data_IF_125200133754
#
_entry.id   IF_125200133754
#
_cell.length_a   1.000
_cell.length_b   1.000
_cell.length_c   1.000
_cell.angle_alpha   90.00
_cell.angle_beta   90.00
_cell.angle_gamma   90.00
#
_symmetry.space_group_name_H-M   'P 1'
#
loop_
_entity.id
_entity.type
_entity.pdbx_description
1 polymer ?
#
# COMPACT_ATOMS: atom_id res chain seq x y z
N UNK A 1 -3.92 15.05 -17.21
CA UNK A 1 -3.69 16.33 -17.31
C UNK A 1 -3.86 17.37 -18.59
N UNK A 2 -4.09 18.59 -18.84
CA UNK A 2 -4.22 19.37 -20.26
C UNK A 2 -3.18 20.02 -20.20
N UNK A 3 -2.47 19.70 -21.23
CA UNK A 3 -1.41 21.37 -22.21
C UNK A 3 -2.22 22.08 -23.13
N UNK A 4 -1.94 23.00 -22.12
CA UNK A 4 -2.33 24.55 -23.41
C UNK A 4 -1.98 23.71 -24.90
N UNK A 5 -2.37 24.12 -25.87
CA UNK A 5 -2.28 24.34 -27.62
C UNK A 5 -0.67 24.83 -27.48
N UNK A 6 0.16 25.43 -26.50
CA UNK A 6 1.70 25.75 -27.14
C UNK A 6 2.72 24.67 -26.44
N UNK A 7 2.02 23.95 -25.60
CA UNK A 7 3.11 23.05 -25.19
C UNK A 7 2.53 21.40 -24.80
N UNK A 8 2.52 20.44 -25.44
CA UNK A 8 2.29 18.95 -25.47
C UNK A 8 3.09 18.18 -24.29
N UNK A 9 2.37 17.30 -23.69
CA UNK A 9 2.90 16.65 -22.26
C UNK A 9 3.90 15.59 -23.10
N UNK A 10 5.26 15.56 -22.83
CA UNK A 10 6.13 14.83 -23.71
C UNK A 10 6.53 13.87 -22.70
N UNK A 11 7.04 12.36 -23.28
CA UNK A 11 8.09 11.62 -22.16
C UNK A 11 8.73 11.96 -21.41
N UNK A 12 10.49 11.71 -21.64
CA UNK A 12 11.59 11.96 -20.57
C UNK A 12 11.99 13.07 -20.84
N UNK A 13 11.55 14.08 -21.58
CA UNK A 13 12.12 15.15 -21.61
C UNK A 13 10.76 16.18 -22.64
N UNK A 14 10.88 17.80 -22.42
CA UNK A 14 10.29 18.72 -23.31
C UNK A 14 11.00 18.51 -24.63
N UNK A 15 11.63 17.69 -25.39
CA UNK A 15 11.89 17.88 -26.60
C UNK A 15 11.88 15.86 -27.15
N UNK A 16 11.44 15.22 -26.13
CA UNK A 16 11.20 13.38 -26.76
C UNK A 16 9.68 13.94 -27.64
N UNK A 17 10.22 13.26 -29.16
CA UNK A 17 9.68 13.33 -30.13
C UNK A 17 9.99 11.55 -30.64
N UNK A 18 10.91 10.86 -29.75
CA UNK A 18 10.87 9.24 -30.20
C UNK A 18 9.89 8.42 -30.92
N UNK A 19 9.97 7.90 -32.16
CA UNK A 19 8.46 7.29 -32.23
C UNK A 19 8.13 6.22 -31.67
N UNK A 20 9.55 5.55 -30.93
CA UNK A 20 9.38 4.48 -30.21
C UNK A 20 8.45 4.66 -28.39
N UNK A 21 8.76 5.95 -28.50
CA UNK A 21 8.03 6.34 -26.95
C UNK A 21 6.62 6.73 -26.84
N UNK A 22 5.93 6.77 -28.27
CA UNK A 22 4.07 6.77 -28.27
C UNK A 22 3.71 6.11 -29.77
N UNK A 23 2.83 5.37 -29.19
CA UNK A 23 1.65 4.79 -30.83
C UNK A 23 0.99 5.77 -31.68
N UNK A 24 0.87 6.05 -32.67
CA UNK A 24 -0.32 6.79 -33.29
C UNK A 24 -1.26 6.43 -33.73
N UNK A 25 -2.34 6.88 -32.62
CA UNK A 25 -3.67 6.54 -32.61
C UNK A 25 -4.09 6.28 -34.18
N UNK A 26 -4.49 5.16 -34.68
CA UNK A 26 -5.24 5.00 -35.58
C UNK A 26 -6.78 4.34 -35.38
N UNK A 27 -8.04 5.31 -35.94
CA UNK A 27 -9.47 4.63 -35.95
C UNK A 27 -8.88 3.66 -37.26
N UNK A 28 -9.58 2.67 -37.51
CA UNK A 28 -9.47 1.24 -38.65
C UNK A 28 -10.05 1.86 -39.55
N UNK A 29 -11.10 2.89 -39.46
CA UNK A 29 -11.39 3.95 -41.04
C UNK A 29 -12.07 5.15 -40.79
N UNK A 30 -10.72 6.01 -40.11
CA UNK A 30 -11.13 7.45 -39.44
C UNK A 30 -9.96 8.06 -39.94
N UNK A 31 -10.18 8.81 -41.41
CA UNK A 31 -8.95 10.14 -41.49
C UNK A 31 -8.29 10.66 -40.24
N UNK A 32 -8.93 10.98 -39.89
CA UNK A 32 -8.44 12.02 -38.62
C UNK A 32 -10.03 11.92 -36.72
N UNK A 33 -8.73 12.20 -35.95
CA UNK A 33 -9.64 11.98 -34.79
C UNK A 33 -10.29 13.63 -34.41
N UNK A 34 -11.37 13.41 -34.17
CA UNK A 34 -12.29 14.83 -34.23
C UNK A 34 -11.98 15.40 -32.76
N UNK A 35 -12.06 14.80 -31.85
CA UNK A 35 -11.95 15.24 -30.76
C UNK A 35 -11.07 14.39 -29.23
N UNK A 36 -10.52 15.31 -28.30
CA UNK A 36 -9.47 14.98 -27.33
C UNK A 36 -9.92 13.68 -26.36
N UNK A 37 -11.53 13.88 -26.60
CA UNK A 37 -12.05 12.46 -25.71
C UNK A 37 -11.83 11.22 -26.56
N UNK A 38 -11.91 11.40 -27.62
CA UNK A 38 -11.63 10.21 -28.33
C UNK A 38 -10.29 9.82 -28.07
N UNK A 39 -9.15 10.51 -28.01
CA UNK A 39 -7.88 10.00 -27.71
C UNK A 39 -7.55 9.52 -26.42
N UNK A 40 -8.27 9.85 -24.94
CA UNK A 40 -8.53 9.79 -24.00
C UNK A 40 -9.14 8.49 -24.10
N UNK A 41 -10.31 8.33 -24.50
CA UNK A 41 -10.73 7.04 -24.71
C UNK A 41 -9.88 6.08 -24.90
N UNK A 42 -9.83 6.12 -26.23
CA UNK A 42 -8.02 4.97 -26.60
C UNK A 42 -7.19 4.68 -25.84
N UNK A 43 -6.89 6.10 -24.71
CA UNK A 43 -5.46 5.64 -24.38
C UNK A 43 -6.03 4.89 -23.04
N UNK A 44 -7.16 4.85 -22.55
CA UNK A 44 -8.06 4.01 -21.44
C UNK A 44 -8.45 2.78 -21.72
N UNK A 45 -8.57 2.40 -22.92
CA UNK A 45 -8.66 0.96 -23.55
C UNK A 45 -7.54 0.18 -23.84
N UNK A 46 -6.75 1.22 -24.37
CA UNK A 46 -5.45 0.60 -24.57
C UNK A 46 -4.46 0.09 -23.48
N UNK A 47 -4.56 0.71 -22.19
CA UNK A 47 -4.38 0.40 -20.60
C UNK A 47 -4.47 -0.93 -20.42
N UNK A 48 -5.58 -1.23 -21.10
CA UNK A 48 -6.08 -2.87 -20.91
C UNK A 48 -5.39 -3.98 -21.92
N UNK A 49 -4.66 -4.05 -22.75
CA UNK A 49 -4.33 -5.02 -23.69
C UNK A 49 -3.16 -5.62 -23.58
N UNK A 50 -1.75 -5.57 -23.71
CA UNK A 50 -0.77 -5.49 -23.68
C UNK A 50 0.24 -5.58 -22.32
N UNK A 51 0.95 -6.62 -22.05
CA UNK A 51 1.66 -6.60 -20.72
C UNK A 51 2.72 -5.16 -20.49
N UNK A 52 3.22 -4.72 -21.44
CA UNK A 52 4.43 -3.87 -21.76
C UNK A 52 3.89 -2.64 -22.14
N UNK A 53 3.12 -2.21 -22.63
CA UNK A 53 2.61 -0.83 -23.13
C UNK A 53 1.34 -0.06 -23.14
N UNK A 54 1.38 0.10 -21.91
CA UNK A 54 0.52 0.70 -21.15
C UNK A 54 0.40 2.45 -21.85
N UNK A 55 -1.00 3.03 -22.34
CA UNK A 55 -0.69 4.32 -22.08
C UNK A 55 -0.85 5.08 -20.94
N UNK A 56 0.40 5.67 -20.61
CA UNK A 56 1.15 6.58 -19.57
C UNK A 56 0.27 8.18 -19.68
N UNK A 57 0.11 8.55 -21.11
CA UNK A 57 -0.80 10.00 -21.51
C UNK A 57 -0.91 9.63 -22.72
N UNK A 58 -1.26 11.26 -23.58
CA UNK A 58 -1.58 11.61 -24.42
C UNK A 58 -1.31 13.38 -25.44
N UNK A 59 -0.93 13.25 -26.41
CA UNK A 59 -0.30 14.17 -27.55
C UNK A 59 -1.47 14.10 -28.66
N UNK A 60 -2.27 15.60 -28.12
CA UNK A 60 -3.63 15.46 -29.26
C UNK A 60 -3.46 16.37 -29.95
N UNK A 61 -3.49 16.86 -31.31
CA UNK A 61 -4.30 17.91 -32.51
C UNK A 61 -5.46 17.63 -33.17
N UNK A 62 -5.94 18.05 -33.57
CA UNK A 62 -7.01 17.98 -34.58
C UNK A 62 -6.31 17.13 -35.73
N UNK A 63 -6.95 15.89 -35.85
CA UNK A 63 -6.51 14.77 -36.66
C UNK A 63 -5.20 14.01 -36.05
N UNK A 64 -4.86 14.11 -34.88
CA UNK A 64 -3.63 13.51 -34.56
C UNK A 64 -3.61 13.48 -33.05
N UNK A 65 -3.57 11.74 -32.68
CA UNK A 65 -3.59 11.40 -31.24
C UNK A 65 -2.53 10.55 -31.58
N UNK A 66 -1.60 10.55 -30.17
CA UNK A 66 -0.05 10.31 -29.70
C UNK A 66 -0.72 9.70 -28.57
N UNK A 67 -0.27 8.47 -28.33
CA UNK A 67 -0.34 7.40 -27.10
C UNK A 67 0.61 7.03 -26.39
N UNK A 68 1.28 7.93 -25.40
CA UNK A 68 2.40 7.71 -24.97
C UNK A 68 2.68 6.68 -23.92
N UNK A 69 3.53 5.87 -24.24
CA UNK A 69 3.81 4.28 -23.79
C UNK A 69 5.05 4.13 -22.37
N UNK A 70 5.85 5.65 -22.65
CA UNK A 70 6.73 5.58 -21.38
C UNK A 70 6.12 6.91 -20.40
N UNK A 71 6.90 7.01 -19.19
CA UNK A 71 6.05 8.17 -18.22
C UNK A 71 6.62 9.04 -18.65
N UNK A 72 5.30 9.86 -18.39
CA UNK A 72 5.36 11.69 -18.67
C UNK A 72 6.16 12.31 -17.79
N UNK A 73 7.38 12.53 -17.73
CA UNK A 73 8.43 13.47 -16.65
C UNK A 73 8.36 15.26 -17.03
N UNK A 74 8.11 15.19 -18.27
CA UNK A 74 8.26 16.48 -18.31
C UNK A 74 6.82 17.19 -18.78
N UNK A 75 6.24 18.13 -17.57
CA UNK A 75 5.72 18.99 -17.27
C UNK A 75 6.05 20.09 -17.20
N UNK A 76 5.85 21.31 -18.08
CA UNK A 76 6.64 22.72 -18.32
C UNK A 76 5.79 23.39 -16.52
N UNK A 77 6.47 23.27 -15.74
CA UNK A 77 6.17 24.13 -14.40
C UNK A 77 5.62 25.55 -14.43
N UNK A 78 5.76 26.02 -15.28
CA UNK A 78 4.96 27.47 -15.21
C UNK A 78 3.93 28.25 -14.86
N UNK A 79 3.14 27.25 -14.85
CA UNK A 79 1.93 27.12 -14.00
C UNK A 79 1.39 26.72 -12.08
N UNK A 80 2.43 26.52 -11.62
CA UNK A 80 2.39 26.75 -10.12
C UNK A 80 3.15 27.33 -9.18
N UNK A 81 2.91 28.15 -8.76
CA UNK A 81 3.56 28.54 -7.75
C UNK A 81 2.71 29.01 -6.51
N UNK A 82 2.75 28.29 -5.53
CA UNK A 82 2.09 28.64 -4.24
C UNK A 82 3.28 28.51 -3.20
N UNK A 83 4.01 29.85 -2.29
CA UNK A 83 4.43 29.78 -1.57
C UNK A 83 3.68 30.23 -0.04
N UNK A 84 4.78 30.01 0.64
CA UNK A 84 4.13 29.80 1.90
C UNK A 84 3.97 30.34 3.04
N UNK A 85 3.17 30.48 3.81
CA UNK A 85 2.91 31.60 5.07
C UNK A 85 2.26 30.64 6.41
N UNK A 86 3.40 31.09 7.34
CA UNK A 86 3.61 31.01 8.66
C UNK A 86 2.43 31.35 9.59
N UNK A 87 1.78 30.26 10.46
CA UNK A 87 1.26 30.73 11.87
C UNK A 87 0.95 29.56 12.96
N UNK A 88 1.82 29.90 13.66
CA UNK A 88 1.83 28.84 15.23
C UNK A 88 0.82 29.19 16.14
N UNK A 89 -0.20 28.30 16.50
CA UNK A 89 -0.01 28.33 18.27
C UNK A 89 -1.05 27.33 18.78
N UNK A 90 -0.20 27.44 19.76
CA UNK A 90 -0.38 25.75 21.39
C UNK A 90 -1.99 25.55 22.01
N UNK A 91 -2.16 24.57 22.22
CA UNK A 91 -2.59 24.28 23.71
C UNK A 91 -3.96 23.71 24.05
N UNK A 92 -4.36 23.07 25.55
CA UNK A 92 -4.30 21.73 25.21
C UNK A 92 -5.17 21.06 26.21
N UNK A 93 -5.41 20.10 26.52
CA UNK A 93 -6.34 19.53 27.42
C UNK A 93 -7.43 18.07 27.69
N UNK A 94 -7.80 17.77 27.98
CA UNK A 94 -7.26 17.25 29.67
C UNK A 94 -8.22 15.18 29.50
N UNK A 95 -7.28 14.48 30.25
CA UNK A 95 -8.00 13.06 30.50
C UNK A 95 -9.55 12.95 31.12
N UNK A 96 -9.65 12.23 31.42
CA UNK A 96 -10.81 11.26 32.39
C UNK A 96 -10.97 9.95 32.31
N UNK A 97 -11.15 8.75 33.23
CA UNK A 97 -10.79 7.68 32.97
C UNK A 97 -12.03 7.23 34.24
N UNK A 98 -12.70 6.05 33.71
CA UNK A 98 -14.11 5.04 34.27
C UNK A 98 -14.32 3.81 34.28
N UNK A 99 -14.06 3.26 35.11
CA UNK A 99 -14.27 1.58 35.06
C UNK A 99 -15.61 1.04 35.16
N UNK A 100 -16.34 0.62 34.49
CA UNK A 100 -17.24 -0.49 35.36
C UNK A 100 -17.03 -2.02 34.46
N UNK A 101 -17.68 -3.18 35.21
CA UNK A 101 -17.74 -4.61 34.85
C UNK A 101 -19.03 -5.43 34.44
N UNK A 102 -19.28 -5.98 33.86
CA UNK A 102 -20.72 -6.59 33.75
C UNK A 102 -20.43 -8.49 33.07
N UNK A 103 -21.22 -9.04 33.86
CA UNK A 103 -21.39 -10.54 33.73
C UNK A 103 -22.13 -11.31 32.16
N UNK A 104 -22.09 -12.06 31.55
CA UNK A 104 -22.62 -12.24 30.49
C UNK A 104 -23.72 -13.87 30.75
N UNK A 105 -24.71 -13.88 30.18
CA UNK A 105 -25.71 -14.87 30.01
C UNK A 105 -26.15 -14.90 28.40
N UNK A 106 -26.07 -15.77 28.09
CA UNK A 106 -26.40 -15.88 26.72
C UNK A 106 -28.07 -17.08 26.77
N UNK A 107 -28.63 -16.29 25.59
CA UNK A 107 -29.37 -17.23 24.88
C UNK A 107 -29.96 -16.72 23.00
N UNK A 108 -29.75 -17.60 22.15
CA UNK A 108 -29.97 -17.44 20.73
C UNK A 108 -31.70 -17.63 20.62
N UNK A 109 -31.31 -16.66 19.54
CA UNK A 109 -32.19 -16.73 18.39
C UNK A 109 -32.10 -15.95 17.45
N UNK A 110 -32.67 -16.18 15.79
CA UNK A 110 -33.12 -15.59 15.10
C UNK A 110 -32.33 -15.06 14.00
N UNK A 111 -32.06 -15.45 12.94
CA UNK A 111 -31.49 -15.08 11.67
C UNK A 111 -32.12 -13.98 11.10
N UNK A 112 -33.03 -13.71 11.57
CA UNK A 112 -33.48 -12.10 11.24
C UNK A 112 -33.18 -10.87 11.50
N UNK A 113 -32.42 -10.80 12.29
CA UNK A 113 -31.51 -9.14 12.75
C UNK A 113 -30.63 -9.15 12.25
N UNK A 114 -29.72 -9.80 11.24
CA UNK A 114 -28.54 -9.95 10.46
C UNK A 114 -28.52 -8.83 9.23
N UNK A 115 -29.65 -8.42 8.77
CA UNK A 115 -30.32 -6.79 8.37
C UNK A 115 -29.43 -5.90 8.86
N UNK A 116 -29.14 -5.80 10.40
CA UNK A 116 -29.04 -4.59 11.01
C UNK A 116 -27.61 -3.79 10.76
N UNK A 117 -26.83 -4.74 9.70
CA UNK A 117 -25.63 -4.70 9.76
C UNK A 117 -24.97 -3.80 8.26
N UNK A 118 -25.82 -2.19 8.48
CA UNK A 118 -25.32 -0.79 7.74
C UNK A 118 -24.30 -1.40 6.52
N UNK A 119 -24.09 -1.92 5.80
CA UNK A 119 -23.84 -2.06 4.33
C UNK A 119 -24.51 -2.53 3.42
N UNK A 120 -25.15 -2.12 2.52
CA UNK A 120 -26.04 -2.42 1.45
C UNK A 120 -25.24 -3.03 0.25
N UNK A 121 -25.93 -4.16 0.00
CA UNK A 121 -24.97 -4.83 -1.18
C UNK A 121 -26.34 -5.40 -2.12
N UNK A 122 -25.37 -6.14 -3.58
CA UNK A 122 -26.68 -5.64 -4.71
C UNK A 122 -27.25 -6.94 -4.36
N UNK A 123 -26.95 -8.21 -3.82
CA UNK A 123 -27.35 -9.54 -4.18
C UNK A 123 -27.17 -10.44 -2.77
N UNK A 124 -27.64 -11.30 -2.90
CA UNK A 124 -27.98 -12.21 -1.68
C UNK A 124 -26.78 -12.92 -1.03
N UNK A 125 -25.83 -13.61 -2.58
CA UNK A 125 -24.42 -14.02 -2.30
C UNK A 125 -23.82 -13.29 -1.32
N UNK A 126 -23.69 -12.09 -1.88
CA UNK A 126 -23.14 -11.15 -1.51
C UNK A 126 -22.95 -10.64 0.13
N UNK A 127 -24.53 -10.77 0.44
CA UNK A 127 -24.80 -10.77 1.64
C UNK A 127 -24.32 -12.20 2.43
N UNK A 128 -24.64 -13.41 1.90
CA UNK A 128 -23.72 -14.44 2.62
C UNK A 128 -22.00 -14.77 2.26
N UNK A 129 -21.25 -13.73 1.32
CA UNK A 129 -20.17 -13.69 1.29
C UNK A 129 -19.38 -12.90 2.42
N UNK A 130 -20.05 -11.88 2.48
CA UNK A 130 -19.92 -10.45 4.31
C UNK A 130 -20.55 -11.89 5.05
N UNK A 131 -21.64 -12.17 5.17
CA UNK A 131 -22.01 -12.94 6.82
C UNK A 131 -21.51 -14.62 7.02
N UNK A 132 -20.77 -15.32 6.28
CA UNK A 132 -20.35 -16.29 6.55
C UNK A 132 -19.72 -17.35 5.83
N UNK A 133 -18.91 -16.82 5.03
CA UNK A 133 -17.52 -17.30 4.05
C UNK A 133 -16.54 -17.00 3.27
N UNK A 134 -15.82 -16.61 4.46
CA UNK A 134 -14.46 -16.48 4.36
C UNK A 134 -13.71 -18.02 4.36
N UNK A 135 -14.40 -18.65 3.22
CA UNK A 135 -14.10 -20.00 3.45
C UNK A 135 -13.04 -21.30 4.26
N UNK A 136 -12.01 -19.76 4.48
CA UNK A 136 -10.76 -20.72 4.86
C UNK A 136 -10.55 -19.14 6.01
N UNK A 137 -10.66 -18.89 6.94
CA UNK A 137 -9.92 -17.71 7.44
C UNK A 137 -8.21 -18.04 7.58
N UNK A 138 -7.29 -17.18 7.44
CA UNK A 138 -5.72 -17.14 7.22
C UNK A 138 -5.24 -17.41 8.05
N UNK A 139 -5.63 -16.82 9.32
CA UNK A 139 -5.19 -16.92 10.76
C UNK A 139 -5.93 -17.62 11.10
N UNK A 140 -6.12 -18.34 12.46
CA UNK A 140 -6.83 -19.13 13.09
C UNK A 140 -8.10 -18.59 14.05
N UNK A 141 -7.77 -17.10 14.85
CA UNK A 141 -8.77 -15.82 15.00
C UNK A 141 -9.43 -14.96 14.32
N UNK A 142 -9.08 -14.20 13.02
CA UNK A 142 -9.05 -13.47 11.91
C UNK A 142 -10.44 -14.03 11.49
N UNK A 143 -11.28 -13.09 11.43
CA UNK A 143 -12.57 -12.65 10.45
C UNK A 143 -11.69 -12.02 9.20
N UNK A 144 -10.43 -11.97 8.63
CA UNK A 144 -9.95 -11.65 7.38
C UNK A 144 -10.38 -12.64 6.08
N UNK A 145 -11.05 -12.66 5.09
CA UNK A 145 -11.12 -12.50 3.93
C UNK A 145 -9.89 -12.05 3.46
N UNK A 146 -9.10 -13.68 1.85
CA UNK A 146 -7.90 -13.18 1.48
C UNK A 146 -8.84 -12.26 -0.23
N UNK A 147 -8.23 -11.55 -0.96
CA UNK A 147 -8.55 -10.84 -1.86
C UNK A 147 -8.80 -12.08 -3.36
N UNK A 148 -8.10 -13.11 -3.25
CA UNK A 148 -7.98 -13.85 -4.76
C UNK A 148 -8.80 -13.86 -5.32
N UNK A 149 -9.78 -13.67 -5.36
CA UNK A 149 -10.75 -13.50 -6.63
C UNK A 149 -11.80 -12.98 -6.35
N UNK A 150 -12.65 -12.37 -7.40
CA UNK A 150 -13.28 -11.24 -7.89
C UNK A 150 -15.07 -11.94 -6.83
N UNK A 151 -14.87 -13.00 -7.11
CA UNK A 151 -15.97 -13.93 -6.05
C UNK A 151 -16.08 -13.71 -4.67
N UNK A 152 -14.71 -13.32 -4.20
CA UNK A 152 -14.71 -13.34 -2.64
C UNK A 152 -15.01 -12.23 -2.53
N UNK A 153 -15.53 -10.91 -3.28
CA UNK A 153 -15.33 -9.49 -2.83
C UNK A 153 -16.83 -9.88 -2.61
N UNK A 154 -17.09 -8.70 -2.23
CA UNK A 154 -18.66 -8.05 -1.97
C UNK A 154 -19.10 -6.92 -3.17
N UNK A 155 -20.53 -7.29 -3.47
CA UNK A 155 -21.00 -6.24 -4.35
C UNK A 155 -21.69 -5.51 -3.96
N UNK A 156 -21.03 -4.18 -3.92
CA UNK A 156 -21.87 -2.78 -3.61
C UNK A 156 -22.91 -2.79 -4.19
N UNK A 157 -23.78 -1.53 -3.77
CA UNK A 157 -25.06 -0.99 -4.40
C UNK A 157 -24.57 0.37 -5.64
N UNK A 158 -24.17 0.08 -6.55
CA UNK A 158 -23.88 1.04 -8.14
C UNK A 158 -24.04 2.53 -7.54
N UNK A 159 -25.08 3.10 -7.12
CA UNK A 159 -25.71 4.49 -7.00
C UNK A 159 -25.38 4.95 -5.44
N UNK A 160 -25.40 3.99 -4.17
CA UNK A 160 -24.75 4.36 -2.98
C UNK A 160 -23.37 4.95 -3.07
N UNK A 161 -23.24 5.98 -2.12
CA UNK A 161 -21.76 6.95 -2.21
C UNK A 161 -21.15 6.22 -0.94
N UNK A 162 -20.00 5.85 -1.35
CA UNK A 162 -19.27 5.18 0.39
C UNK A 162 -17.85 6.21 0.22
N UNK A 163 -17.93 7.06 1.87
CA UNK A 163 -16.52 7.28 2.41
C UNK A 163 -15.39 6.53 2.15
N UNK A 164 -14.16 7.07 1.64
CA UNK A 164 -13.08 6.50 1.47
C UNK A 164 -11.88 7.27 2.76
N UNK A 165 -11.83 6.37 3.47
CA UNK A 165 -11.27 6.34 4.64
C UNK A 165 -9.26 6.08 4.29
N UNK A 166 -8.21 6.70 4.63
CA UNK A 166 -7.15 6.35 4.93
C UNK A 166 -6.95 5.84 6.88
N UNK A 167 -6.66 4.55 6.71
CA UNK A 167 -6.48 4.10 8.16
C UNK A 167 -4.35 3.89 8.45
N UNK A 168 -4.38 4.21 9.66
CA UNK A 168 -2.84 4.31 9.69
C UNK A 168 -2.94 3.61 11.45
N UNK A 169 -2.54 2.72 11.79
CA UNK A 169 -1.98 1.97 13.44
C UNK A 169 -0.52 1.60 13.58
N UNK A 170 -0.18 1.68 14.55
CA UNK A 170 1.16 2.10 15.41
C UNK A 170 1.35 0.35 15.24
N UNK A 171 2.41 -0.55 14.44
CA UNK A 171 2.58 -1.81 14.17
C UNK A 171 2.84 -1.95 16.14
N UNK A 172 2.52 -2.79 16.47
CA UNK A 172 2.52 -3.53 18.10
C UNK A 172 3.33 -5.06 18.39
N UNK A 173 3.46 -5.45 16.85
CA UNK A 173 3.57 -7.18 17.22
C UNK A 173 4.49 -7.17 17.90
N UNK A 174 5.09 -8.61 18.35
CA UNK A 174 5.98 -9.02 19.65
C UNK A 174 7.12 -9.08 19.31
N UNK A 175 7.32 -9.66 17.89
CA UNK A 175 8.39 -9.74 17.33
C UNK A 175 9.56 -9.03 17.13
N UNK A 176 8.89 -7.40 16.74
CA UNK A 176 9.49 -6.53 16.26
C UNK A 176 8.81 -5.36 16.95
N UNK A 177 8.37 -5.33 18.18
CA UNK A 177 7.95 -4.45 18.92
C UNK A 177 8.73 -3.12 19.16
N UNK A 178 9.97 -2.97 19.51
CA UNK A 178 10.90 -2.46 19.99
C UNK A 178 11.17 -1.42 18.67
N UNK A 179 11.71 -2.31 17.47
CA UNK A 179 12.18 -1.96 15.98
C UNK A 179 11.11 -1.16 15.18
N UNK A 180 9.88 -1.07 15.77
CA UNK A 180 8.68 -1.04 15.00
C UNK A 180 8.57 0.55 15.72
N UNK A 181 8.43 0.32 17.22
CA UNK A 181 8.10 1.82 18.03
C UNK A 181 9.27 2.55 17.42
N UNK A 182 10.55 2.24 17.71
CA UNK A 182 11.79 2.95 17.29
C UNK A 182 11.60 3.68 16.45
N UNK A 183 11.17 3.32 15.24
CA UNK A 183 11.15 3.39 13.97
C UNK A 183 9.38 4.40 13.42
N UNK A 184 9.33 3.62 14.56
CA UNK A 184 7.37 4.48 14.07
C UNK A 184 6.79 3.65 12.90
N UNK A 185 7.16 2.66 12.92
CA UNK A 185 6.20 1.69 11.78
C UNK A 185 4.74 1.77 12.05
N UNK A 186 4.38 2.07 10.99
CA UNK A 186 2.48 2.06 11.07
C UNK A 186 1.99 1.20 10.17
N UNK A 187 1.02 0.37 10.17
CA UNK A 187 0.14 -0.63 9.03
C UNK A 187 -0.55 0.25 8.52
N UNK A 188 -0.92 0.09 7.34
CA UNK A 188 -2.11 1.51 6.73
C UNK A 188 -3.14 0.01 5.97
N UNK A 189 -4.04 0.95 5.86
CA UNK A 189 -5.19 0.38 5.47
C UNK A 189 -6.39 1.45 4.53
N UNK A 190 -7.72 0.97 3.80
CA UNK A 190 -8.30 1.68 3.63
C UNK A 190 -9.48 1.20 4.14
N UNK A 191 -10.45 2.01 4.54
CA UNK A 191 -11.83 2.03 5.05
C UNK A 191 -13.13 2.45 4.26
N UNK A 192 -13.44 1.80 3.74
CA UNK A 192 -15.06 2.07 3.42
C UNK A 192 -15.95 2.26 4.06
N UNK A 193 -16.84 2.99 3.86
CA UNK A 193 -17.84 3.40 4.93
C UNK A 193 -19.17 4.14 4.15
N UNK A 194 -20.41 2.88 4.05
CA UNK A 194 -21.47 3.91 3.37
C UNK A 194 -21.75 5.03 4.05
N UNK A 195 -21.88 5.99 2.81
CA UNK A 195 -22.18 7.69 3.07
C UNK A 195 -23.64 7.74 3.84
N UNK A 196 -24.10 7.73 5.42
CA UNK A 196 -25.64 8.23 5.88
C UNK A 196 -26.32 8.67 4.77
N UNK A 197 -26.57 9.20 3.91
CA UNK A 197 -27.64 10.00 3.71
C UNK A 197 -29.20 9.32 3.15
N UNK A 198 -29.40 7.83 3.38
CA UNK A 198 -30.38 6.97 2.73
C UNK A 198 -30.59 6.29 4.96
N UNK A 199 -30.13 6.13 5.56
CA UNK A 199 -30.24 5.38 6.69
C UNK A 199 -31.13 5.64 7.67
N UNK A 200 -32.60 5.29 7.64
CA UNK A 200 -33.49 5.58 8.69
C UNK A 200 -33.39 5.22 10.41
N UNK A 201 -33.78 6.42 10.71
CA UNK A 201 -33.82 6.89 12.31
C UNK A 201 -32.86 5.68 12.93
N UNK A 202 -33.16 4.21 12.84
CA UNK A 202 -33.12 3.32 13.45
C UNK A 202 -31.61 2.28 13.45
N UNK A 203 -31.02 2.62 12.22
CA UNK A 203 -29.85 2.19 11.85
C UNK A 203 -28.76 3.13 12.83
N UNK A 204 -28.39 2.51 13.56
CA UNK A 204 -27.49 3.28 14.46
C UNK A 204 -25.72 3.02 14.28
N UNK A 205 -25.43 2.37 13.40
CA UNK A 205 -23.81 1.99 12.94
C UNK A 205 -23.57 1.55 11.77
N UNK A 206 -22.95 2.67 10.87
CA UNK A 206 -22.59 2.53 9.34
C UNK A 206 -21.44 0.75 9.93
N UNK A 207 -21.97 -0.30 9.05
CA UNK A 207 -20.96 -1.20 8.89
C UNK A 207 -19.42 -0.19 7.64
N UNK A 208 -18.51 -0.72 7.77
CA UNK A 208 -17.09 -0.59 7.54
C UNK A 208 -16.40 -1.87 6.91
N UNK A 209 -16.33 -1.73 5.36
CA UNK A 209 -15.09 -2.58 4.88
C UNK A 209 -13.75 -2.08 5.21
N UNK A 210 -12.69 -2.89 5.74
CA UNK A 210 -11.48 -2.66 5.84
C UNK A 210 -10.64 -3.68 4.55
N UNK A 211 -9.86 -2.96 3.59
CA UNK A 211 -9.10 -3.74 3.42
C UNK A 211 -7.25 -3.11 3.27
N UNK A 212 -6.28 -4.69 3.44
CA UNK A 212 -5.35 -4.17 3.76
C UNK A 212 -4.42 -4.85 3.29
N UNK A 213 -2.94 -4.54 3.15
CA UNK A 213 -2.26 -5.78 2.86
C UNK A 213 -0.57 -5.71 3.44
N UNK A 214 -1.27 -7.22 4.23
CA UNK A 214 0.11 -7.61 4.83
C UNK A 214 1.17 -9.19 4.49
N UNK A 215 2.14 -8.92 5.36
CA UNK A 215 2.84 -10.38 5.06
C UNK A 215 1.93 -11.52 5.80
N UNK A 216 2.00 -12.67 5.41
CA UNK A 216 1.32 -13.74 6.08
C UNK A 216 2.04 -14.39 7.50
N UNK A 217 3.12 -14.06 7.19
CA UNK A 217 4.51 -14.13 8.75
C UNK A 217 4.94 -13.30 8.89
N UNK A 218 4.42 -12.07 9.52
CA UNK A 218 5.40 -10.77 9.68
C UNK A 218 5.74 -10.74 10.74
N UNK A 219 7.22 -11.22 11.06
CA UNK A 219 8.21 -10.95 11.84
C UNK A 219 9.49 -11.02 11.21
N UNK A 220 10.79 -11.30 11.58
CA UNK A 220 12.31 -11.25 11.00
C UNK A 220 12.04 -12.18 9.30
N UNK A 221 11.10 -13.24 9.40
CA UNK A 221 11.65 -13.59 7.98
C UNK A 221 10.81 -13.03 6.68
N UNK A 222 10.05 -11.63 7.20
CA UNK A 222 9.42 -11.17 5.97
C UNK A 222 10.83 -10.24 5.68
N UNK A 223 11.34 -9.96 6.29
CA UNK A 223 12.95 -9.16 6.06
C UNK A 223 13.60 -9.84 5.74
N UNK A 224 14.26 -10.78 6.59
CA UNK A 224 15.52 -11.73 6.37
C UNK A 224 14.88 -13.06 5.08
N UNK A 225 15.79 -13.54 4.26
CA UNK A 225 15.37 -14.59 4.70
C UNK A 225 15.45 -15.77 5.23
N UNK A 226 14.59 -16.66 5.27
CA UNK A 226 14.04 -17.52 6.44
C UNK A 226 15.62 -18.54 6.54
N UNK A 227 16.18 -18.99 5.41
CA UNK A 227 17.44 -19.87 5.31
C UNK A 227 18.21 -19.31 4.29
N UNK A 228 19.67 -20.03 4.21
CA UNK A 228 20.20 -19.49 3.43
C UNK A 228 21.51 -20.50 3.33
N UNK A 229 21.32 -22.09 1.92
CA UNK A 229 22.27 -22.39 2.39
C UNK A 229 23.89 -22.50 2.06
N UNK A 230 24.62 -23.36 2.41
CA UNK A 230 26.34 -22.45 1.78
C UNK A 230 26.13 -22.33 0.47
N UNK A 231 26.32 -21.18 -0.16
CA UNK A 231 26.47 -21.25 -1.90
C UNK A 231 24.98 -21.33 -2.46
N UNK A 232 23.73 -21.37 -1.96
CA UNK A 232 22.47 -21.13 -2.42
C UNK A 232 22.15 -20.46 -2.48
N UNK A 233 20.35 -20.30 -3.38
CA UNK A 233 19.63 -18.93 -3.60
C UNK A 233 18.99 -19.01 -1.72
N UNK A 234 18.90 -17.53 -1.26
CA UNK A 234 18.50 -17.43 -0.05
C UNK A 234 16.81 -17.93 -0.61
N UNK A 235 15.64 -18.85 0.45
CA UNK A 235 14.82 -18.88 0.87
C UNK A 235 14.08 -18.13 1.38
N UNK A 236 12.86 -17.26 1.48
CA UNK A 236 11.97 -16.45 1.67
C UNK A 236 10.56 -16.86 1.95
N UNK A 237 10.04 -16.57 3.55
CA UNK A 237 8.54 -16.71 4.14
C UNK A 237 7.99 -15.34 4.18
N UNK A 238 8.28 -14.50 2.47
CA UNK A 238 8.15 -13.49 2.38
C UNK A 238 6.46 -13.34 2.08
N UNK A 239 5.66 -14.47 1.97
CA UNK A 239 4.46 -14.51 1.45
C UNK A 239 3.52 -13.00 2.26
N UNK A 240 2.86 -12.53 1.05
CA UNK A 240 1.63 -11.45 1.60
C UNK A 240 0.66 -11.80 0.47
N UNK A 241 -0.35 -11.08 1.12
CA UNK A 241 -1.80 -10.93 0.67
C UNK A 241 -2.71 -9.37 1.06
N UNK A 242 -3.71 -9.38 -0.14
CA UNK A 242 -4.71 -8.45 0.08
C UNK A 242 -6.25 -9.16 0.73
N UNK A 243 -6.03 -8.49 2.17
CA UNK A 243 -6.98 -9.34 2.67
C UNK A 243 -8.14 -7.73 2.40
N UNK A 244 -8.97 -8.48 2.58
CA UNK A 244 -10.31 -7.34 3.38
C UNK A 244 -11.68 -8.02 4.76
N UNK A 245 -11.83 -7.16 5.73
CA UNK A 245 -13.17 -7.65 6.21
C UNK A 245 -14.22 -7.02 6.14
N UNK A 246 -15.70 -7.26 7.31
CA UNK A 246 -16.39 -6.12 7.81
C UNK A 246 -15.46 -5.85 8.78
N UNK A 247 -15.45 -4.10 9.02
CA UNK A 247 -15.09 -3.83 10.13
C UNK A 247 -16.25 -3.52 10.80
N UNK A 248 -16.11 -4.35 11.81
CA UNK A 248 -17.07 -3.69 13.30
C UNK A 248 -16.32 -2.32 13.29
N UNK A 249 -17.01 -1.06 14.19
CA UNK A 249 -16.12 -0.33 14.37
C UNK A 249 -15.40 -0.70 15.67
N UNK A 250 -15.94 -1.44 16.54
CA UNK A 250 -15.44 -2.36 18.08
C UNK A 250 -14.60 -2.89 17.20
N UNK A 251 -13.62 -3.48 16.47
CA UNK A 251 -12.74 -4.03 15.80
C UNK A 251 -11.61 -3.44 17.07
N UNK A 252 -10.53 -4.55 17.35
CA UNK A 252 -9.22 -3.68 18.09
C UNK A 252 -8.40 -2.62 17.24
N UNK A 253 -8.07 -3.24 15.81
CA UNK A 253 -7.83 -2.85 15.11
C UNK A 253 -7.93 -1.25 14.82
N UNK A 254 -9.38 -1.03 14.34
CA UNK A 254 -9.95 0.46 13.71
C UNK A 254 -10.01 0.98 15.29
N UNK A 255 -10.14 0.81 16.37
CA UNK A 255 -10.56 1.36 17.94
C UNK A 255 -9.34 2.33 18.07
N UNK A 256 -7.62 2.05 17.86
CA UNK A 256 -6.48 2.81 17.58
C UNK A 256 -5.89 3.40 16.80
N UNK A 257 -6.90 2.89 15.23
CA UNK A 257 -6.50 3.83 14.45
C UNK A 257 -6.55 5.14 14.22
N UNK A 258 -5.57 6.04 13.53
CA UNK A 258 -5.72 7.25 13.12
C UNK A 258 -6.41 6.72 12.01
N UNK A 259 -7.41 7.56 11.89
CA UNK A 259 -8.45 7.49 10.03
C UNK A 259 -8.29 8.89 9.98
N UNK A 260 -8.26 9.29 8.37
CA UNK A 260 -8.63 10.05 7.72
C UNK A 260 -9.28 9.87 6.60
N UNK A 261 -10.78 11.17 6.49
CA UNK A 261 -11.52 10.54 4.97
C UNK A 261 -10.50 11.45 4.28
N UNK A 262 -10.13 10.96 2.84
CA UNK A 262 -9.87 10.94 1.92
C UNK A 262 -10.47 11.52 0.61
N UNK A 263 -12.20 10.94 0.48
CA UNK A 263 -13.07 11.12 0.26
C UNK A 263 -14.10 10.51 -0.06
N UNK A 264 -14.65 10.18 -1.51
CA UNK A 264 -16.08 9.41 -1.54
C UNK A 264 -15.85 8.86 -3.23
N UNK A 265 -16.41 7.42 -2.83
CA UNK A 265 -16.77 6.96 -4.56
C UNK A 265 -17.94 6.73 -4.45
N UNK A 266 -18.39 6.52 -5.42
CA UNK A 266 -20.28 5.23 -6.07
C UNK A 266 -19.52 3.80 -5.91
N UNK A 267 -20.82 2.72 -5.14
CA UNK A 267 -20.36 1.78 -5.48
C UNK A 267 -20.07 1.19 -6.83
N UNK A 268 -20.41 1.60 -7.77
CA UNK A 268 -19.98 1.30 -9.10
C UNK A 268 -18.44 1.58 -9.48
N UNK A 269 -17.44 2.40 -8.69
CA UNK A 269 -16.78 2.63 -9.03
C UNK A 269 -15.89 1.84 -7.65
N UNK A 270 -15.93 1.50 -6.72
CA UNK A 270 -15.32 0.48 -5.99
C UNK A 270 -15.49 -0.93 -6.03
N UNK A 271 -17.18 -1.26 -6.90
CA UNK A 271 -17.10 -2.67 -7.62
C UNK A 271 -15.82 -2.74 -8.68
N UNK A 272 -15.62 -1.66 -9.30
CA UNK A 272 -14.29 -2.05 -10.08
C UNK A 272 -13.25 -1.62 -9.33
N UNK A 273 -12.87 -0.77 -8.64
CA UNK A 273 -11.59 -0.99 -7.86
C UNK A 273 -11.76 -2.75 -7.31
N UNK A 274 -12.42 -2.84 -6.41
CA UNK A 274 -12.52 -4.45 -6.02
C UNK A 274 -11.71 -5.93 -7.22
N UNK A 275 -11.70 -5.12 -8.18
CA UNK A 275 -11.11 -6.44 -9.69
C UNK A 275 -9.67 -5.87 -9.78
N UNK A 276 -9.12 -4.56 -9.81
CA UNK A 276 -7.45 -4.35 -9.61
C UNK A 276 -7.42 -4.51 -8.16
N UNK A 277 -8.04 -4.82 -6.91
CA UNK A 277 -7.35 -5.09 -6.13
C UNK A 277 -7.18 -6.64 -6.11
N UNK A 278 -8.15 -7.78 -6.56
CA UNK A 278 -7.74 -8.86 -6.71
C UNK A 278 -6.00 -9.24 -7.70
N UNK A 279 -6.28 -8.25 -8.91
CA UNK A 279 -5.20 -8.35 -9.70
C UNK A 279 -3.94 -7.55 -9.18
N UNK A 280 -3.79 -6.85 -8.27
CA UNK A 280 -3.23 -5.95 -7.12
C UNK A 280 -2.06 -7.48 -6.37
N UNK A 281 -3.35 -8.06 -5.59
CA UNK A 281 -2.49 -8.99 -4.89
C UNK A 281 -1.76 -10.04 -5.83
N UNK A 282 -2.14 -10.63 -7.11
CA UNK A 282 -1.87 -11.49 -8.03
C UNK A 282 -0.17 -10.91 -8.25
N UNK A 283 -0.24 -9.68 -8.29
CA UNK A 283 1.05 -8.49 -8.93
C UNK A 283 1.84 -8.52 -7.72
N UNK A 284 2.08 -8.88 -6.47
CA UNK A 284 2.25 -8.42 -5.13
C UNK A 284 2.41 -9.56 -4.36
N UNK A 285 2.99 -11.40 -4.80
CA UNK A 285 2.58 -12.10 -3.91
C UNK A 285 3.63 -12.14 -2.85
N UNK A 286 4.50 -11.20 -3.10
CA UNK A 286 5.71 -11.32 -1.68
C UNK A 286 5.47 -9.69 -0.73
N UNK A 287 5.96 -9.74 0.15
CA UNK A 287 5.84 -8.62 1.20
C UNK A 287 7.46 -8.01 0.96
N UNK A 288 8.08 -7.14 0.59
CA UNK A 288 9.57 -6.14 0.55
C UNK A 288 9.40 -5.14 1.27
N UNK A 289 9.99 -4.76 2.27
CA UNK A 289 9.88 -3.30 3.12
C UNK A 289 10.98 -2.91 2.47
N UNK A 290 12.04 -3.01 1.45
CA UNK A 290 12.99 -2.10 1.12
C UNK A 290 12.51 -1.12 0.04
N UNK A 291 12.93 -0.08 -0.13
CA UNK A 291 13.34 0.87 -0.98
C UNK A 291 14.84 0.98 -1.33
N UNK A 292 14.79 0.97 -2.46
CA UNK A 292 16.09 1.49 -2.93
C UNK A 292 16.44 2.85 -4.28
N UNK A 293 16.97 4.20 -3.36
CA UNK A 293 16.52 5.01 -4.16
C UNK A 293 18.08 5.85 -4.65
N UNK A 294 18.41 7.08 -5.04
CA UNK A 294 19.55 7.64 -5.69
C UNK A 294 19.47 9.06 -4.83
N UNK A 295 18.67 9.45 -4.10
CA UNK A 295 18.32 10.34 -3.40
C UNK A 295 17.23 10.29 -2.05
N UNK A 296 17.87 11.05 -1.22
CA UNK A 296 16.71 11.48 -0.27
C UNK A 296 15.05 12.08 -0.68
N UNK A 297 15.53 12.89 -2.03
CA UNK A 297 13.92 13.85 -2.30
C UNK A 297 13.42 12.84 -2.84
N UNK A 298 12.22 12.57 -2.01
CA UNK A 298 11.42 11.87 -2.68
C UNK A 298 10.42 11.65 -4.10
N UNK A 299 10.52 12.90 -4.07
CA UNK A 299 9.56 13.76 -5.30
C UNK A 299 10.39 13.70 -7.17
N UNK A 300 11.72 14.02 -6.60
CA UNK A 300 12.41 13.86 -8.01
C UNK A 300 14.03 12.71 -7.90
N UNK A 301 13.91 11.42 -6.94
CA UNK A 301 14.34 10.33 -6.95
C UNK A 301 14.11 9.32 -8.02
N UNK A 302 15.49 8.82 -8.22
CA UNK A 302 14.96 7.47 -9.09
C UNK A 302 15.06 6.40 -8.03
N UNK A 303 13.45 5.78 -8.12
CA UNK A 303 13.52 4.16 -7.81
C UNK A 303 14.23 3.30 -8.28
N UNK A 304 15.01 2.37 -7.86
CA UNK A 304 16.03 1.71 -8.28
C UNK A 304 15.17 0.32 -8.03
N UNK A 305 14.56 0.10 -6.91
CA UNK A 305 13.59 -0.88 -6.59
C UNK A 305 12.18 -0.28 -5.64
N UNK A 306 11.32 -0.40 -5.65
CA UNK A 306 10.21 -0.22 -5.39
C UNK A 306 9.71 -1.09 -3.55
N UNK A 307 9.34 -0.70 -2.89
CA UNK A 307 8.64 -1.83 -1.47
C UNK A 307 7.48 -2.39 -2.12
N UNK A 308 6.67 -3.40 -1.37
CA UNK A 308 5.64 -4.16 -1.77
C UNK A 308 5.23 -4.25 0.23
N UNK A 309 4.26 -3.37 0.38
CA UNK A 309 3.98 -3.04 2.00
C UNK A 309 2.42 -2.68 1.95
N UNK A 310 1.97 -2.91 3.05
CA UNK A 310 0.80 -1.90 2.95
C UNK A 310 0.24 -0.61 2.88
N UNK A 311 1.59 0.07 3.09
CA UNK A 311 1.67 1.47 2.69
C UNK A 311 1.43 1.74 1.06
N UNK A 312 2.88 0.83 0.44
CA UNK A 312 2.52 0.84 -0.86
C UNK A 312 1.09 0.48 -2.18
N UNK A 313 0.31 -0.61 -1.12
CA UNK A 313 -0.96 -1.11 -1.49
C UNK A 313 -2.40 0.07 -1.44
N UNK A 314 -2.03 0.52 0.13
CA UNK A 314 -2.73 1.99 0.34
C UNK A 314 -2.73 3.59 -0.65
N UNK A 315 -1.54 3.82 -0.76
CA UNK A 315 -1.01 4.70 -1.95
C UNK A 315 -1.98 4.32 -3.01
N UNK A 316 -1.13 3.40 -3.44
CA UNK A 316 -1.73 2.27 -5.35
C UNK A 316 -2.98 2.73 -4.99
N UNK A 317 -3.53 1.98 -4.32
CA UNK A 317 -5.33 2.03 -3.88
C UNK A 317 -6.37 3.48 -4.13
N UNK A 318 -5.54 4.33 -3.16
CA UNK A 318 -6.02 5.42 -3.69
C UNK A 318 -5.80 6.23 -5.03
N UNK A 319 -5.05 6.11 -5.47
CA UNK A 319 -4.53 6.59 -6.98
C UNK A 319 -5.07 6.04 -7.85
N UNK A 320 -5.51 4.06 -7.93
CA UNK A 320 -6.24 3.69 -8.95
C UNK A 320 -7.88 4.15 -8.67
N UNK A 321 -8.40 4.33 -7.27
CA UNK A 321 -10.03 5.42 -6.98
C UNK A 321 -10.19 6.51 -7.86
N UNK A 322 -8.78 7.48 -7.13
CA UNK A 322 -8.98 8.67 -8.14
C UNK A 322 -9.03 8.20 -9.52
N UNK A 323 -7.94 7.72 -10.37
CA UNK A 323 -8.49 7.14 -11.72
C UNK A 323 -9.76 6.74 -12.15
N UNK A 324 -10.50 5.97 -11.38
CA UNK A 324 -11.65 5.19 -12.07
C UNK A 324 -12.59 6.01 -11.74
N UNK A 325 -12.49 7.52 -10.77
CA UNK A 325 -13.75 8.53 -10.59
C UNK A 325 -13.98 8.83 -9.40
N UNK A 326 -13.34 7.92 -8.34
CA UNK A 326 -13.25 8.70 -6.70
C UNK A 326 -12.81 9.93 -6.75
N UNK A 327 -14.00 10.83 -6.23
CA UNK A 327 -13.76 11.96 -5.60
C UNK A 327 -13.22 12.41 -4.09
N UNK A 328 -12.28 12.91 -4.84
CA UNK A 328 -11.08 13.32 -3.58
C UNK A 328 -10.48 14.78 -3.67
N UNK A 329 -11.86 15.31 -3.33
CA UNK A 329 -11.68 17.05 -3.29
C UNK A 329 -11.08 17.47 -1.89
N UNK A 330 -11.56 16.40 -0.86
CA UNK A 330 -10.68 16.34 0.39
C UNK A 330 -9.52 16.27 0.11
N UNK A 331 -9.01 17.54 0.16
CA UNK A 331 -7.02 17.43 0.11
C UNK A 331 -6.81 17.65 1.48
N UNK A 332 -6.26 16.25 1.88
CA UNK A 332 -5.47 16.73 3.31
C UNK A 332 -4.32 15.56 3.20
N UNK A 333 -2.76 16.69 3.75
CA UNK A 333 -1.87 15.22 3.37
C UNK A 333 -1.76 14.17 4.24
N UNK A 334 -1.50 12.89 3.46
CA UNK A 334 -0.97 12.18 4.25
C UNK A 334 0.22 11.91 4.65
N UNK A 335 0.48 11.33 5.38
CA UNK A 335 2.44 10.95 5.85
C UNK A 335 2.52 9.98 5.50
N UNK A 336 3.43 9.14 4.98
CA UNK A 336 4.03 7.86 4.93
C UNK A 336 5.11 7.55 5.50
N UNK A 337 5.79 7.03 6.09
CA UNK A 337 7.29 6.87 6.79
C UNK A 337 7.50 5.57 5.58
N UNK A 338 8.51 6.57 4.93
CA UNK A 338 9.51 5.16 4.01
C UNK A 338 10.89 5.12 4.82
N UNK A 339 11.19 3.81 4.39
CA UNK A 339 12.35 2.57 4.85
C UNK A 339 12.97 2.80 3.32
N UNK A 340 14.50 3.41 3.50
CA UNK A 340 14.67 3.52 2.27
C UNK A 340 16.51 3.64 2.10
N UNK A 341 17.08 2.67 1.47
CA UNK A 341 18.62 2.35 1.16
C UNK A 341 18.68 3.87 0.53
N UNK A 342 19.28 4.64 0.47
CA UNK A 342 20.14 5.83 -0.30
C UNK A 342 21.49 5.06 -0.68
N UNK A 343 21.61 5.14 -2.15
CA UNK A 343 22.84 4.65 -3.38
C UNK A 343 23.37 6.06 -3.96
N UNK A 344 24.52 5.85 -4.17
CA UNK A 344 25.29 7.12 -4.61
C UNK A 344 25.27 6.34 -6.48
N UNK A 345 25.74 5.36 -6.71
CA UNK A 345 25.64 4.27 -7.60
C UNK A 345 24.07 3.41 -7.92
N UNK A 346 24.05 3.02 -9.23
CA UNK A 346 22.95 2.29 -9.63
C UNK A 346 23.47 0.52 -8.88
N UNK A 347 22.09 -0.01 -8.65
CA UNK A 347 22.97 -1.47 -8.29
C UNK A 347 23.13 -2.31 -9.01
N UNK A 348 23.87 -3.25 -8.52
CA UNK A 348 24.49 -4.07 -9.51
C UNK A 348 23.89 -5.49 -9.68
N UNK A 349 23.70 -5.91 -10.33
CA UNK A 349 22.76 -7.26 -10.41
C UNK A 349 23.63 -8.67 -10.57
N UNK A 350 23.58 -9.59 -9.16
CA UNK A 350 24.03 -10.50 -8.80
C UNK A 350 23.51 -11.60 -9.74
N UNK A 351 24.64 -12.57 -9.94
CA UNK A 351 24.39 -13.64 -10.69
C UNK A 351 24.45 -14.63 -9.74
N UNK A 352 23.26 -14.94 -9.10
CA UNK A 352 22.74 -15.88 -8.22
C UNK A 352 22.96 -17.88 -8.23
N UNK A 353 23.60 -17.85 -9.95
CA UNK A 353 24.06 -19.17 -10.34
C UNK A 353 25.46 -19.45 -10.38
N UNK A 354 26.36 -18.07 -9.71
CA UNK A 354 27.65 -18.46 -9.52
C UNK A 354 27.86 -18.52 -7.88
N UNK A 355 28.85 -19.38 -7.57
CA UNK A 355 28.76 -19.76 -6.17
C UNK A 355 29.59 -18.44 -5.54
N UNK A 356 30.38 -17.77 -6.12
CA UNK A 356 31.18 -16.27 -5.72
C UNK A 356 30.06 -15.61 -5.20
N UNK A 357 29.01 -14.96 -5.77
CA UNK A 357 28.11 -14.12 -5.83
C UNK A 357 26.79 -14.65 -4.64
N UNK A 358 26.61 -15.93 -4.48
CA UNK A 358 25.55 -16.57 -3.76
C UNK A 358 26.27 -16.55 -2.76
N UNK A 359 27.46 -16.54 -1.98
CA UNK A 359 28.18 -17.16 -0.95
C UNK A 359 28.50 -15.78 -0.55
N UNK A 360 28.81 -14.22 -1.59
CA UNK A 360 28.84 -13.09 -0.92
C UNK A 360 27.11 -12.50 -0.42
N UNK A 361 26.27 -12.91 -0.89
CA UNK A 361 25.20 -12.45 -0.81
C UNK A 361 24.38 -13.49 0.63
N UNK A 362 25.41 -14.34 0.90
CA UNK A 362 24.88 -15.48 2.00
C UNK A 362 26.17 -14.93 3.34
N UNK A 363 26.95 -14.45 3.16
CA UNK A 363 27.63 -13.57 4.15
C UNK A 363 26.78 -12.74 4.55
N UNK A 364 26.67 -11.52 3.64
CA UNK A 364 25.92 -10.62 3.97
C UNK A 364 24.59 -10.78 4.93
N UNK A 365 23.63 -11.49 4.70
CA UNK A 365 22.22 -11.81 5.24
C UNK A 365 22.75 -12.60 6.57
N UNK A 366 23.73 -13.05 6.81
CA UNK A 366 24.18 -13.86 7.78
C UNK A 366 25.05 -13.22 8.69
N UNK A 367 25.43 -11.49 8.14
CA UNK A 367 25.78 -10.62 8.88
C UNK A 367 24.75 -9.55 9.45
N UNK A 368 23.72 -10.11 8.95
CA UNK A 368 22.37 -9.48 9.76
C UNK A 368 21.26 -9.80 10.69
N UNK A 369 21.69 -11.21 10.34
CA UNK A 369 20.70 -12.34 11.78
C UNK A 369 20.97 -11.29 12.93
N UNK A 370 22.18 -11.22 13.61
CA UNK A 370 22.05 -11.13 15.10
C UNK A 370 20.76 -9.31 15.45
N UNK A 371 20.76 -8.56 14.28
CA UNK A 371 20.30 -7.64 14.55
C UNK A 371 18.67 -7.71 14.53
N UNK A 372 18.19 -9.11 13.77
CA UNK A 372 16.85 -9.38 14.38
C UNK A 372 16.35 -10.06 15.66
N UNK A 373 17.36 -10.46 16.39
CA UNK A 373 17.16 -10.85 17.69
C UNK A 373 17.51 -9.73 19.14
N UNK A 374 18.11 -9.22 18.47
CA UNK A 374 18.54 -7.57 19.25
C UNK A 374 17.27 -6.82 19.52
N UNK A 375 17.52 -6.11 20.53
CA UNK A 375 16.62 -5.27 20.83
C UNK A 375 17.04 -3.97 21.44
N UNK A 376 16.85 -3.06 20.39
CA UNK A 376 17.83 -1.38 20.63
C UNK A 376 16.91 -1.20 21.64
N UNK A 377 18.03 0.17 21.75
CA UNK A 377 17.47 1.68 23.02
C UNK A 377 16.86 2.75 21.50
N UNK A 378 17.63 3.05 21.11
CA UNK A 378 17.42 3.94 20.27
C UNK A 378 18.23 4.00 18.67
N UNK A 379 17.78 4.94 17.94
CA UNK A 379 17.75 4.75 16.28
C UNK A 379 19.42 4.52 16.19
N UNK A 380 20.00 5.41 17.01
CA UNK A 380 21.73 5.72 16.32
C UNK A 380 22.39 4.13 17.01
N UNK A 381 21.95 3.50 18.11
CA UNK A 381 22.67 2.31 18.70
C UNK A 381 21.85 1.57 16.80
N UNK A 382 21.20 1.22 16.78
CA UNK A 382 20.33 0.56 15.64
C UNK A 382 21.33 0.70 14.24
N UNK A 383 21.26 2.22 14.05
CA UNK A 383 21.65 2.72 12.54
C UNK A 383 23.54 2.38 12.26
N UNK A 384 23.90 2.39 13.79
CA UNK A 384 25.07 1.71 14.09
C UNK A 384 25.75 0.47 13.73
N UNK A 385 24.50 0.07 14.51
CA UNK A 385 24.24 -1.71 14.48
C UNK A 385 24.94 -2.32 13.13
N UNK A 386 23.45 -1.79 12.32
CA UNK A 386 23.13 -2.18 10.77
C UNK A 386 24.36 -1.48 10.02
N UNK A 387 24.99 -0.74 10.19
CA UNK A 387 26.31 -0.36 9.51
C UNK A 387 27.16 -1.25 9.38
N UNK A 388 27.61 -1.69 11.29
CA UNK A 388 28.48 -2.81 11.27
C UNK A 388 28.79 -3.73 10.70
N UNK A 389 27.14 -4.74 10.19
CA UNK A 389 26.89 -5.72 9.89
C UNK A 389 26.68 -5.02 8.40
N UNK A 390 26.54 -4.32 7.82
CA UNK A 390 26.73 -4.00 6.27
C UNK A 390 28.06 -4.02 5.81
N UNK A 391 28.98 -3.55 6.75
CA UNK A 391 30.36 -3.53 5.98
C UNK A 391 31.10 -4.61 6.33
N UNK A 392 30.04 -6.00 7.05
CA UNK A 392 31.28 -6.94 7.64
C UNK A 392 32.21 -6.87 8.63
N UNK A 393 32.03 -5.58 9.06
CA UNK A 393 33.00 -5.20 10.85
C UNK A 393 32.21 -6.21 11.88
N UNK A 394 33.08 -7.44 12.33
CA UNK A 394 32.17 -8.04 13.36
C UNK A 394 32.14 -7.29 14.59
N UNK A 395 30.85 -7.44 14.91
CA UNK A 395 30.44 -6.62 16.34
C UNK A 395 31.65 -7.11 17.13
N UNK A 396 32.66 -5.89 18.29
CA UNK A 396 33.28 -6.10 18.84
C UNK A 396 32.29 -7.64 20.04
N UNK A 397 32.76 -8.25 20.28
CA UNK A 397 32.40 -9.75 20.74
C UNK A 397 31.72 -9.31 22.17
N UNK A 398 30.07 -9.17 22.29
CA UNK A 398 30.01 -8.43 23.52
C UNK A 398 30.61 -9.06 24.48
N UNK A 399 31.15 -8.46 25.86
CA UNK A 399 32.31 -8.73 26.39
C UNK A 399 31.83 -10.12 27.40
N UNK A 400 32.11 -11.29 27.06
CA UNK A 400 32.32 -12.27 27.92
C UNK A 400 31.96 -11.96 29.34
N UNK A 401 30.80 -11.87 30.53
CA UNK A 401 31.24 -11.38 31.33
C UNK A 401 31.66 -12.16 32.62
N UNK A 402 32.81 -11.95 32.18
CA UNK A 402 33.79 -13.21 33.19
C UNK A 402 32.90 -13.03 34.43
N UNK A 403 32.37 -13.93 35.00
CA UNK A 403 31.62 -14.05 36.08
C UNK A 403 33.06 -13.81 36.99
N UNK A 404 33.52 -13.28 37.56
CA UNK A 404 33.82 -12.89 39.24
C UNK A 404 33.93 -14.23 39.69
N UNK A 405 34.66 -15.38 39.35
CA UNK A 405 34.66 -16.54 40.44
C UNK A 405 35.00 -16.10 41.90
N UNK A 406 33.57 -16.45 42.44
CA UNK A 406 34.04 -16.16 43.71
C UNK A 406 33.99 -17.23 44.73
N UNK A 407 35.39 -17.21 44.89
CA UNK A 407 36.20 -18.58 46.02
C UNK A 407 35.79 -17.96 47.21
N UNK A 408 34.87 -19.28 48.24
CA UNK A 408 34.65 -19.21 49.09
C UNK A 408 35.28 -20.51 49.81
#
# INVERSE_FOLDING_TARGET
MQGNASHPCRGRSLNDNAGENYYLARKSNALSFRDIEECKAMCSATARWELNSRCTGIEWSPGRCELWQVMIEAVNPAVSTCGPNHGSLNRPGICQTHHFSFTMRFYWLALSSLTSQGIRVQDSDSLQRLLGSCVKPWLPDETACSARSIREMPTLIDEAVYRVEYASHPITSNGLKSLSTLLSFTHSALVITEALQVLSAEQTQASALLFEYFARDFGPKAILPASISDGGVPTWENQAVVGWRLAAEKGEWLQGANRTTVGTAKGKILNQWFREVVLWGKRHPGYNLFNLWDSTDVVTRKSYMGDSVCHSFTEWSLVDLFRLGADFSIQRPLCRNYFSFITDDSPTKLNMTTSADSQTVAEFYKSLEPLTSQSFHDIAEFASNLLSAVKGETSPESGEVVGLGGTS
#
